data_IF_627021725419
#
_entry.id   IF_627021725419
#
_cell.length_a   1.000
_cell.length_b   1.000
_cell.length_c   1.000
_cell.angle_alpha   90.00
_cell.angle_beta   90.00
_cell.angle_gamma   90.00
#
_symmetry.space_group_name_H-M   'P 1'
#
loop_
_entity.id
_entity.type
_entity.pdbx_description
1 polymer ?
#
# COMPACT_ATOMS: atom_id res chain seq x y z
N UNK A 1 -49.58 -8.58 -12.95
CA UNK A 1 -48.69 -7.87 -13.26
C UNK A 1 -47.55 -8.12 -12.49
N UNK A 2 -46.67 -8.11 -12.20
CA UNK A 2 -45.39 -8.12 -11.25
C UNK A 2 -45.41 -6.91 -10.33
N UNK A 3 -45.36 -7.52 -9.14
CA UNK A 3 -45.12 -6.15 -8.07
C UNK A 3 -44.60 -6.73 -6.97
N UNK A 4 -42.96 -5.47 -6.58
CA UNK A 4 -42.18 -6.06 -5.39
C UNK A 4 -42.86 -5.43 -4.45
N UNK A 5 -43.09 -6.34 -3.17
CA UNK A 5 -43.33 -5.98 -2.05
C UNK A 5 -41.92 -5.80 -0.92
N UNK A 6 -40.89 -6.20 -1.05
CA UNK A 6 -39.71 -6.15 -0.45
C UNK A 6 -38.50 -6.23 -1.18
N UNK A 7 -37.62 -5.52 -0.65
CA UNK A 7 -36.12 -6.02 -1.28
C UNK A 7 -35.22 -6.83 0.01
N UNK A 8 -34.49 -7.11 0.32
CA UNK A 8 -34.01 -7.54 1.65
C UNK A 8 -32.37 -8.52 1.03
N UNK A 9 -30.80 -7.87 1.48
CA UNK A 9 -30.52 -6.83 1.98
C UNK A 9 -31.26 -5.18 1.40
N UNK A 10 -31.32 -3.99 1.72
CA UNK A 10 -31.53 -2.63 1.21
C UNK A 10 -30.52 -1.88 0.55
N UNK A 11 -29.28 -2.78 1.11
CA UNK A 11 -27.89 -2.00 0.84
C UNK A 11 -26.68 -3.45 0.48
N UNK A 12 -25.74 -3.20 -0.14
CA UNK A 12 -25.06 -4.05 -0.27
C UNK A 12 -24.07 -3.82 -1.76
N UNK A 13 -22.88 -4.34 -1.87
CA UNK A 13 -21.99 -4.35 -2.13
C UNK A 13 -22.14 -5.37 -4.12
N UNK A 14 -20.94 -5.43 -4.55
CA UNK A 14 -20.87 -6.40 -5.53
C UNK A 14 -20.79 -7.56 -5.12
N UNK A 15 -21.65 -8.76 -5.58
CA UNK A 15 -21.39 -10.31 -5.41
C UNK A 15 -21.97 -10.43 -4.19
N UNK A 16 -22.78 -9.51 -3.87
CA UNK A 16 -23.92 -9.75 -2.76
C UNK A 16 -24.98 -10.04 -2.61
N UNK A 17 -25.80 -11.38 -2.86
CA UNK A 17 -27.34 -11.82 -2.87
C UNK A 17 -28.39 -11.26 -2.19
N UNK A 18 -28.97 -10.58 -3.36
CA UNK A 18 -30.32 -9.78 -3.45
C UNK A 18 -31.54 -10.59 -3.45
N UNK A 19 -32.79 -10.70 -2.54
CA UNK A 19 -33.69 -11.12 -2.35
C UNK A 19 -34.95 -10.04 -2.73
N UNK A 20 -35.31 -10.67 -3.67
CA UNK A 20 -36.64 -9.78 -4.02
C UNK A 20 -37.94 -10.36 -4.15
N UNK A 21 -39.03 -10.25 -2.96
CA UNK A 21 -40.33 -10.39 -2.60
C UNK A 21 -41.37 -9.40 -3.13
N UNK A 22 -42.85 -10.40 -3.49
CA UNK A 22 -43.66 -10.16 -4.10
C UNK A 22 -44.80 -10.91 -4.70
N UNK A 23 -45.23 -10.57 -5.37
CA UNK A 23 -45.84 -11.42 -6.76
C UNK A 23 -46.18 -11.25 -8.21
N UNK A 24 -46.31 -12.21 -8.75
CA UNK A 24 -46.31 -12.37 -10.30
C UNK A 24 -44.83 -12.29 -10.88
N UNK A 25 -43.36 -12.46 -9.79
CA UNK A 25 -42.05 -12.47 -10.12
C UNK A 25 -42.00 -13.35 -11.24
N UNK A 26 -42.89 -13.93 -11.82
CA UNK A 26 -42.44 -15.14 -13.11
C UNK A 26 -42.13 -16.57 -12.65
N UNK A 27 -41.02 -17.24 -13.14
CA UNK A 27 -40.62 -18.85 -12.62
C UNK A 27 -39.83 -19.41 -13.85
N UNK A 28 -39.63 -20.51 -13.74
CA UNK A 28 -38.12 -21.16 -14.36
C UNK A 28 -38.73 -21.27 -15.74
N UNK A 29 -39.95 -20.87 -16.31
CA UNK A 29 -39.90 -21.05 -17.91
C UNK A 29 -39.89 -19.73 -18.52
N UNK A 30 -40.40 -18.65 -17.47
CA UNK A 30 -40.77 -17.34 -18.06
C UNK A 30 -38.85 -16.46 -18.07
N UNK A 31 -39.15 -15.92 -19.04
CA UNK A 31 -37.91 -14.61 -18.75
C UNK A 31 -38.15 -13.89 -18.23
N UNK A 32 -37.39 -14.06 -16.75
CA UNK A 32 -37.67 -12.71 -15.91
C UNK A 32 -36.18 -11.96 -15.98
N UNK A 33 -36.11 -10.85 -15.42
CA UNK A 33 -34.57 -10.39 -15.75
C UNK A 33 -35.26 -9.13 -14.32
N UNK A 34 -33.71 -9.00 -13.64
CA UNK A 34 -33.86 -7.52 -12.53
C UNK A 34 -32.61 -6.19 -13.13
N UNK A 35 -33.64 -5.32 -12.61
CA UNK A 35 -32.59 -4.40 -13.06
C UNK A 35 -32.54 -3.17 -12.00
N UNK A 36 -31.15 -3.07 -12.16
CA UNK A 36 -30.48 -1.73 -10.92
C UNK A 36 -30.50 -0.86 -11.83
N UNK A 37 -31.48 0.24 -11.91
CA UNK A 37 -31.80 1.50 -12.40
C UNK A 37 -31.44 1.29 -13.93
N UNK A 38 -30.73 1.66 -14.74
CA UNK A 38 -30.32 1.09 -16.01
C UNK A 38 -29.40 0.19 -16.31
N UNK A 39 -29.09 -0.76 -15.31
CA UNK A 39 -28.07 -2.36 -15.05
C UNK A 39 -29.04 -3.27 -15.69
N UNK A 40 -29.12 -4.30 -16.39
CA UNK A 40 -29.87 -5.56 -16.63
C UNK A 40 -29.20 -6.81 -16.22
N UNK A 41 -30.00 -7.32 -14.56
CA UNK A 41 -28.91 -8.80 -14.64
C UNK A 41 -29.63 -9.87 -14.65
N UNK A 42 -29.46 -11.29 -15.27
CA UNK A 42 -30.32 -12.72 -14.81
C UNK A 42 -30.19 -13.07 -13.54
N UNK A 43 -31.54 -13.05 -12.88
CA UNK A 43 -31.45 -13.46 -11.60
C UNK A 43 -31.13 -15.10 -11.55
N UNK A 44 -30.71 -15.70 -10.22
CA UNK A 44 -29.92 -16.89 -10.01
C UNK A 44 -31.20 -17.93 -9.61
N UNK A 45 -32.30 -17.47 -8.89
CA UNK A 45 -33.21 -18.14 -8.81
C UNK A 45 -34.87 -17.52 -8.88
N UNK A 46 -35.79 -18.02 -9.57
CA UNK A 46 -37.09 -17.22 -10.18
C UNK A 46 -38.11 -18.03 -9.63
N UNK A 47 -39.24 -17.83 -8.72
CA UNK A 47 -40.11 -18.37 -8.22
C UNK A 47 -41.42 -17.41 -8.24
N UNK A 48 -42.35 -17.09 -8.33
CA UNK A 48 -43.72 -16.33 -8.64
C UNK A 48 -44.00 -15.45 -7.32
N UNK A 49 -43.15 -15.65 -6.18
CA UNK A 49 -43.39 -14.59 -5.09
C UNK A 49 -41.87 -14.36 -4.58
N UNK A 50 -40.58 -14.62 -5.18
CA UNK A 50 -39.52 -14.84 -4.95
C UNK A 50 -38.36 -14.69 -5.98
N UNK A 51 -37.61 -14.03 -6.11
CA UNK A 51 -36.59 -13.31 -7.02
C UNK A 51 -34.74 -13.50 -6.11
N UNK A 52 -34.28 -14.37 -6.61
CA UNK A 52 -32.65 -14.14 -5.92
C UNK A 52 -31.63 -13.62 -7.25
N UNK A 53 -30.90 -12.61 -6.69
CA UNK A 53 -29.90 -12.02 -7.99
C UNK A 53 -29.05 -11.90 -7.17
N UNK A 54 -27.41 -11.96 -7.49
CA UNK A 54 -26.61 -11.25 -7.48
C UNK A 54 -26.12 -9.96 -7.94
N UNK A 55 -26.14 -9.43 -6.84
CA UNK A 55 -25.91 -7.53 -6.92
C UNK A 55 -24.48 -7.35 -7.58
N UNK A 56 -24.79 -6.52 -9.18
CA UNK A 56 -23.42 -6.59 -10.25
C UNK A 56 -22.59 -5.35 -9.75
N UNK A 57 -21.23 -5.24 -10.45
CA UNK A 57 -20.15 -4.01 -10.06
C UNK A 57 -20.58 -3.02 -10.00
N UNK A 58 -21.22 -2.15 -9.62
CA UNK A 58 -21.80 -0.66 -9.87
C UNK A 58 -21.14 0.39 -9.09
N UNK A 59 -21.69 1.63 -9.85
CA UNK A 59 -20.85 3.05 -8.78
C UNK A 59 -21.86 3.42 -7.41
N UNK A 60 -20.68 3.60 -6.46
CA UNK A 60 -21.80 3.87 -5.08
C UNK A 60 -22.93 4.53 -5.04
N UNK A 61 -24.08 4.55 -4.75
CA UNK A 61 -25.17 5.30 -5.09
C UNK A 61 -26.60 4.57 -4.57
N UNK A 62 -27.83 4.92 -4.68
CA UNK A 62 -29.06 4.93 -4.83
C UNK A 62 -29.25 4.44 -6.10
N UNK A 63 -30.23 3.10 -6.19
CA UNK A 63 -30.69 2.98 -7.60
C UNK A 63 -31.87 2.00 -6.99
N UNK A 64 -32.61 1.90 -8.41
CA UNK A 64 -34.20 1.43 -8.27
C UNK A 64 -34.15 0.01 -8.93
N UNK A 65 -34.19 -0.81 -8.29
CA UNK A 65 -34.19 -2.23 -8.38
C UNK A 65 -35.99 -2.70 -9.00
N UNK A 66 -36.06 -3.08 -10.11
CA UNK A 66 -37.13 -3.84 -10.69
C UNK A 66 -36.85 -4.69 -11.30
N UNK A 67 -38.44 -5.61 -11.34
CA UNK A 67 -37.98 -7.01 -12.10
C UNK A 67 -38.87 -6.50 -13.29
N UNK A 68 -38.61 -7.10 -14.77
CA UNK A 68 -39.19 -7.19 -15.84
C UNK A 68 -39.48 -9.24 -16.14
N UNK A 69 -40.76 -9.05 -16.52
CA UNK A 69 -41.42 -10.20 -16.96
C UNK A 69 -42.15 -10.32 -17.99
N UNK A 70 -41.15 -11.42 -19.13
CA UNK A 70 -41.89 -11.18 -19.87
C UNK A 70 -42.08 -9.95 -21.09
N UNK A 71 -41.20 -9.29 -20.55
CA UNK A 71 -41.03 -7.41 -21.00
C UNK A 71 -41.75 -6.83 -20.46
N UNK A 72 -42.75 -6.99 -19.33
CA UNK A 72 -43.64 -6.53 -18.38
C UNK A 72 -42.81 -5.92 -17.22
N UNK A 73 -42.54 -4.61 -16.64
CA UNK A 73 -41.61 -4.14 -15.82
C UNK A 73 -42.78 -4.03 -14.81
N UNK A 74 -42.43 -4.26 -13.03
CA UNK A 74 -42.93 -4.23 -11.92
C UNK A 74 -42.68 -2.60 -11.57
N UNK A 75 -42.87 -2.24 -10.11
CA UNK A 75 -42.89 -1.15 -9.04
C UNK A 75 -41.42 -1.73 -9.09
N UNK A 76 -40.83 -0.58 -8.37
CA UNK A 76 -39.21 -0.39 -7.44
C UNK A 76 -39.36 0.04 -6.07
N UNK A 77 -38.08 -0.51 -5.94
CA UNK A 77 -37.52 -0.57 -4.32
C UNK A 77 -36.14 0.08 -4.19
N UNK A 78 -35.42 1.16 -3.44
CA UNK A 78 -34.43 1.26 -3.45
C UNK A 78 -33.72 0.46 -2.85
N UNK A 79 -32.78 -0.02 -3.51
CA UNK A 79 -31.29 -0.45 -3.10
C UNK A 79 -30.21 0.72 -3.03
N UNK A 80 -29.25 0.71 -1.80
CA UNK A 80 -27.97 1.86 -1.92
C UNK A 80 -26.81 0.48 -2.46
N UNK A 81 -26.13 0.76 -2.90
CA UNK A 81 -25.34 0.30 -3.44
C UNK A 81 -23.84 0.96 -2.81
N UNK A 82 -22.95 0.40 -2.14
CA UNK A 82 -22.19 0.91 -1.16
C UNK A 82 -21.01 0.41 -2.51
N UNK A 83 -20.53 1.60 -3.19
CA UNK A 83 -18.72 0.84 -3.97
C UNK A 83 -17.69 0.89 -2.93
N UNK A 84 -17.01 -0.04 -3.46
CA UNK A 84 -15.60 0.00 -3.45
C UNK A 84 -15.05 1.11 -2.99
N UNK A 85 -13.87 1.19 -1.81
CA UNK A 85 -12.82 2.35 -1.75
C UNK A 85 -11.89 2.92 -3.02
N UNK A 86 -11.54 3.57 -3.32
CA UNK A 86 -10.69 4.27 -3.65
C UNK A 86 -9.42 4.89 -3.54
N UNK A 87 -8.30 4.37 -3.20
CA UNK A 87 -6.42 4.49 -2.78
C UNK A 87 -5.95 5.89 -3.91
N UNK A 88 -5.97 7.02 -3.32
CA UNK A 88 -5.51 8.12 -4.38
C UNK A 88 -3.95 7.71 -3.96
N UNK A 89 -3.28 8.65 -3.43
CA UNK A 89 -2.12 8.36 -2.74
C UNK A 89 -1.56 7.56 -1.31
N UNK A 90 -0.31 7.38 -1.42
CA UNK A 90 0.20 6.51 0.28
C UNK A 90 1.62 7.08 0.35
N UNK A 91 1.84 7.88 1.67
CA UNK A 91 2.85 8.64 2.18
C UNK A 91 3.35 8.47 3.75
N UNK A 92 4.37 7.75 3.60
CA UNK A 92 5.13 7.62 3.14
C UNK A 92 5.32 6.28 2.17
N UNK A 93 5.76 6.15 1.06
CA UNK A 93 5.75 5.00 0.09
C UNK A 93 6.87 3.75 0.13
N UNK A 94 7.52 3.56 1.19
CA UNK A 94 8.65 3.33 1.16
C UNK A 94 9.08 2.81 2.74
N UNK A 95 10.27 2.44 3.75
CA UNK A 95 10.11 2.18 4.36
C UNK A 95 11.36 0.37 4.55
N UNK A 96 11.73 0.52 6.19
CA UNK A 96 12.23 -0.63 6.30
C UNK A 96 11.89 -2.02 6.46
N UNK A 97 12.53 -2.78 6.34
CA UNK A 97 11.31 -4.38 6.71
C UNK A 97 11.13 -4.06 8.08
N UNK A 98 11.26 -3.67 8.78
CA UNK A 98 10.22 -3.78 10.36
C UNK A 98 9.73 -1.86 10.46
N UNK A 99 8.51 -1.83 9.73
CA UNK A 99 8.39 -0.26 10.23
C UNK A 99 8.09 0.20 11.31
N UNK A 100 8.48 1.17 11.96
CA UNK A 100 7.72 1.72 13.20
C UNK A 100 6.69 2.63 12.70
N UNK A 101 6.90 3.42 11.71
CA UNK A 101 5.79 4.72 11.69
C UNK A 101 5.01 4.70 10.93
N UNK A 102 4.23 5.17 10.89
CA UNK A 102 2.48 5.21 10.04
C UNK A 102 2.84 5.59 8.94
N UNK A 103 1.94 4.96 8.08
CA UNK A 103 1.62 5.08 6.55
C UNK A 103 0.27 6.18 6.35
N UNK A 104 0.23 7.32 5.98
CA UNK A 104 -0.99 7.49 5.28
C UNK A 104 -1.80 7.36 3.92
N UNK A 105 -2.70 6.84 4.04
CA UNK A 105 -3.47 6.52 2.78
C UNK A 105 -4.75 8.16 2.53
N UNK A 106 -4.64 8.41 1.54
CA UNK A 106 -5.39 9.25 0.86
C UNK A 106 -6.52 8.90 -0.29
N UNK A 107 -7.74 8.70 -0.24
CA UNK A 107 -8.60 8.55 -1.03
C UNK A 107 -10.08 8.88 -1.31
N UNK A 108 -11.13 8.12 -1.27
CA UNK A 108 -12.54 8.07 -1.32
C UNK A 108 -12.87 6.61 -0.85
N UNK A 109 -14.14 7.06 -0.51
CA UNK A 109 -14.57 5.37 0.64
C UNK A 109 -14.12 5.01 1.76
N UNK A 110 -13.29 5.89 2.41
CA UNK A 110 -12.37 4.98 3.54
C UNK A 110 -13.02 5.18 4.87
N UNK A 111 -14.16 5.30 4.72
CA UNK A 111 -14.92 5.86 6.14
C UNK A 111 -15.00 4.43 7.11
N UNK A 112 -15.15 3.26 6.56
CA UNK A 112 -15.87 2.18 6.68
C UNK A 112 -14.80 1.20 6.83
N UNK A 113 -13.68 1.39 6.94
CA UNK A 113 -12.14 0.35 6.44
C UNK A 113 -12.62 -0.30 7.53
N UNK A 114 -12.65 -2.02 7.23
CA UNK A 114 -12.29 -2.53 8.64
C UNK A 114 -10.95 -3.42 8.31
N UNK A 115 -9.77 -3.15 7.37
CA UNK A 115 -8.26 -3.73 6.88
C UNK A 115 -7.75 -3.35 6.01
N UNK A 116 -6.49 -3.12 6.41
CA UNK A 116 -4.82 -2.42 5.49
C UNK A 116 -4.40 -3.92 5.09
N UNK A 117 -3.98 -4.08 3.82
CA UNK A 117 -3.25 -5.31 3.76
C UNK A 117 -2.25 -4.66 2.67
N UNK A 118 -1.06 -5.48 2.61
CA UNK A 118 -0.02 -5.05 1.99
C UNK A 118 0.82 -6.30 1.39
N UNK A 119 0.49 -6.46 0.49
CA UNK A 119 0.61 -7.95 -0.57
C UNK A 119 -0.34 -8.71 0.11
N UNK A 120 0.82 -10.27 0.02
CA UNK A 120 -0.25 -11.22 1.02
C UNK A 120 -0.31 -11.14 2.48
N UNK A 121 0.69 -10.30 3.19
CA UNK A 121 0.91 -10.05 4.44
C UNK A 121 -0.48 -10.39 5.73
N UNK A 122 -0.50 -11.04 6.52
CA UNK A 122 -1.91 -10.63 7.39
C UNK A 122 -2.68 -9.49 7.67
N UNK A 123 -3.50 -9.31 7.31
CA UNK A 123 -4.67 -7.67 7.27
C UNK A 123 -4.27 -6.91 8.89
N UNK A 124 -3.89 -5.62 8.41
CA UNK A 124 -3.68 -4.84 9.64
C UNK A 124 -5.28 -4.59 10.30
N UNK A 125 -5.54 -4.51 11.26
CA UNK A 125 -7.08 -4.41 11.54
C UNK A 125 -6.46 -2.88 12.82
N UNK A 126 -5.50 -2.50 13.05
CA UNK A 126 -4.97 -1.83 13.59
C UNK A 126 -4.40 -0.30 13.34
N UNK A 127 -5.28 0.84 12.91
CA UNK A 127 -5.46 2.15 12.07
C UNK A 127 -6.37 2.94 12.94
N UNK A 128 -6.23 4.38 12.19
CA UNK A 128 -7.31 5.44 12.16
C UNK A 128 -7.45 6.26 11.01
N UNK A 129 -9.06 6.57 11.13
CA UNK A 129 -9.75 6.76 9.83
C UNK A 129 -10.14 8.28 10.06
N UNK A 130 -10.03 8.96 9.25
CA UNK A 130 -10.01 10.60 9.50
C UNK A 130 -11.34 11.06 8.17
N UNK A 131 -12.75 10.88 8.17
CA UNK A 131 -13.89 10.67 7.81
C UNK A 131 -13.82 10.36 6.05
N UNK A 132 -14.38 10.08 5.27
CA UNK A 132 -14.21 9.32 4.17
C UNK A 132 -12.84 8.99 3.18
N UNK A 133 -11.94 9.56 3.49
CA UNK A 133 -10.61 10.66 2.93
C UNK A 133 -9.15 9.86 3.27
N UNK A 134 -9.04 9.34 4.24
CA UNK A 134 -8.14 9.13 5.03
C UNK A 134 -7.43 7.51 5.86
N UNK A 135 -6.97 7.09 5.51
CA UNK A 135 -6.52 6.31 6.88
C UNK A 135 -5.13 6.38 7.04
N UNK A 136 -4.74 6.16 8.32
CA UNK A 136 -3.02 5.92 9.15
C UNK A 136 -3.30 4.37 9.41
N UNK A 137 -2.39 3.92 8.81
CA UNK A 137 -2.04 2.85 9.43
C UNK A 137 -0.60 2.28 9.36
N UNK A 138 0.21 1.68 10.33
CA UNK A 138 1.83 1.05 10.65
C UNK A 138 2.13 0.05 9.50
N UNK A 139 2.60 -0.19 8.53
CA UNK A 139 2.53 -1.06 7.54
C UNK A 139 3.56 -2.51 8.41
N UNK A 140 2.75 -3.80 8.02
CA UNK A 140 3.33 -4.65 9.07
C UNK A 140 4.96 -5.55 8.58
N UNK A 141 5.33 -5.82 9.50
CA UNK A 141 6.85 -6.47 9.00
C UNK A 141 6.49 -7.32 7.72
N UNK A 142 7.58 -7.73 6.93
CA UNK A 142 7.84 -7.96 5.88
C UNK A 142 9.69 -8.25 5.57
N UNK A 143 9.64 -9.33 5.16
CA UNK A 143 10.93 -10.27 4.77
C UNK A 143 11.28 -10.21 3.33
N UNK A 144 11.95 -9.09 2.72
CA UNK A 144 12.21 -8.87 1.37
C UNK A 144 13.19 -10.02 0.45
N UNK A 145 12.61 -9.99 -0.63
CA UNK A 145 14.11 -11.03 -1.02
C UNK A 145 14.50 -10.26 -2.21
N UNK A 146 15.89 -9.95 -2.25
CA UNK A 146 16.37 -9.05 -2.78
C UNK A 146 17.77 -7.61 -1.83
N UNK A 147 17.06 -7.06 -2.38
CA UNK A 147 17.39 -5.27 -1.94
C UNK A 147 15.99 -4.58 -1.34
N UNK A 148 15.59 -4.93 -2.32
CA UNK A 148 13.65 -3.67 -2.25
C UNK A 148 12.57 -5.32 -3.16
N UNK A 149 11.71 -4.55 -2.15
CA UNK A 149 10.20 -5.89 -2.87
C UNK A 149 9.00 -4.72 -2.11
N UNK A 150 8.25 -4.81 -4.12
CA UNK A 150 6.85 -2.73 -3.86
C UNK A 150 5.99 -4.09 -3.64
N UNK A 151 5.18 -3.98 -2.50
CA UNK A 151 3.96 -4.63 -2.24
C UNK A 151 2.45 -3.89 -2.52
N UNK A 152 1.10 -4.25 -3.23
CA UNK A 152 0.10 -3.58 -3.50
C UNK A 152 -0.61 -3.35 -1.78
N UNK A 153 -0.79 -2.04 -1.65
CA UNK A 153 -1.30 -1.91 -0.87
C UNK A 153 -3.09 -1.76 -1.18
N UNK A 154 -3.90 -2.72 -0.09
CA UNK A 154 -5.32 -2.77 -0.53
C UNK A 154 -5.72 -2.71 0.86
N UNK A 155 -6.98 -1.54 0.70
CA UNK A 155 -7.82 -1.09 1.63
C UNK A 155 -9.34 -1.75 1.75
N UNK A 156 -9.48 -2.36 2.55
CA UNK A 156 -11.14 -3.87 2.81
C UNK A 156 -11.81 -2.13 3.29
N UNK A 157 -13.02 -2.26 2.75
CA UNK A 157 -13.97 -1.54 3.65
C UNK A 157 -15.52 -2.48 3.26
N UNK A 158 -16.68 -2.41 4.20
CA UNK A 158 -18.14 -2.75 3.60
C UNK A 158 -18.83 -2.61 1.84
N UNK A 159 -17.64 -1.79 1.42
CA UNK A 159 -18.04 -1.70 0.01
C UNK A 159 -17.16 -2.80 -0.33
N UNK A 160 -16.38 -3.33 -0.25
CA UNK A 160 -15.24 -4.35 -1.01
C UNK A 160 -14.06 -3.58 -0.98
N UNK A 161 -12.94 -4.20 -1.71
CA UNK A 161 -11.51 -3.90 -1.48
C UNK A 161 -11.32 -2.59 -2.45
N UNK A 162 -10.50 -2.03 -2.12
CA UNK A 162 -10.01 -0.87 -2.95
C UNK A 162 -9.60 -1.44 -4.32
N UNK A 163 -9.67 -0.34 -5.23
CA UNK A 163 -9.20 -0.69 -6.76
C UNK A 163 -7.56 -0.19 -6.42
N UNK A 164 -6.62 -0.51 -6.51
CA UNK A 164 -5.68 -0.37 -6.91
C UNK A 164 -5.20 0.44 -8.45
N UNK A 165 -4.61 1.78 -7.95
CA UNK A 165 -4.11 2.84 -8.80
C UNK A 165 -2.87 2.52 -9.39
N UNK A 166 -2.56 1.46 -10.00
CA UNK A 166 -0.59 1.19 -10.09
C UNK A 166 0.02 2.49 -9.61
N UNK A 167 0.92 1.93 -8.76
CA UNK A 167 1.69 2.60 -8.29
C UNK A 167 1.78 3.83 -7.12
N UNK A 168 0.35 4.26 -6.92
CA UNK A 168 0.09 5.27 -6.28
C UNK A 168 -0.17 4.80 -5.04
N UNK A 169 -0.55 3.08 -4.77
CA UNK A 169 -1.32 2.62 -3.65
C UNK A 169 -0.12 1.06 -3.33
N UNK A 170 1.43 1.57 -3.61
CA UNK A 170 2.31 0.48 -3.16
C UNK A 170 3.19 0.93 -2.50
N UNK A 171 3.54 0.05 -1.44
CA UNK A 171 4.79 0.28 -0.68
C UNK A 171 5.82 -0.63 -0.84
N UNK A 172 7.18 -0.01 -1.09
CA UNK A 172 8.17 -0.75 -1.10
C UNK A 172 9.15 -0.37 -0.13
N UNK A 173 9.52 -2.04 0.48
CA UNK A 173 10.08 -2.49 1.36
C UNK A 173 11.81 -2.32 1.45
N UNK A 174 12.54 -1.82 1.94
CA UNK A 174 13.64 -1.68 1.87
C UNK A 174 14.95 -2.78 2.88
N UNK A 175 15.58 -3.84 2.28
CA UNK A 175 16.69 -4.22 3.29
C UNK A 175 17.51 -3.06 4.11
N UNK A 176 17.84 -2.97 5.54
CA UNK A 176 19.00 -2.62 6.10
C UNK A 176 20.27 -2.44 5.19
N UNK A 177 20.76 -1.61 4.85
CA UNK A 177 21.88 -1.88 4.15
C UNK A 177 23.13 -2.28 5.17
N UNK A 178 23.92 -2.66 4.42
CA UNK A 178 25.12 -3.49 5.53
C UNK A 178 26.74 -2.64 4.87
N UNK A 179 27.48 -1.93 5.54
CA UNK A 179 28.88 -2.16 5.35
C UNK A 179 29.56 -3.16 5.78
N UNK A 180 30.64 -3.82 4.45
CA UNK A 180 31.40 -4.58 4.44
C UNK A 180 32.99 -4.52 4.26
N UNK A 181 33.07 -3.67 3.57
CA UNK A 181 34.63 -3.01 3.76
C UNK A 181 34.98 -1.40 3.52
N UNK A 182 36.08 -0.83 3.64
CA UNK A 182 36.33 0.41 3.49
C UNK A 182 37.65 0.62 2.82
N UNK A 183 38.14 0.45 1.48
CA UNK A 183 39.27 1.24 0.40
C UNK A 183 39.39 2.14 -0.20
N UNK A 184 40.59 2.69 0.47
CA UNK A 184 41.68 2.85 1.66
C UNK A 184 40.57 3.03 3.27
N UNK A 185 41.19 2.04 3.91
CA UNK A 185 40.63 2.25 5.10
C UNK A 185 41.75 3.27 5.85
N UNK A 186 42.51 3.93 5.72
CA UNK A 186 43.56 4.95 6.10
C UNK A 186 43.91 6.11 5.06
N UNK A 187 43.71 7.56 5.30
CA UNK A 187 43.87 8.39 4.71
C UNK A 187 43.57 9.99 5.32
N UNK A 188 44.17 10.84 4.61
CA UNK A 188 44.38 11.99 4.74
C UNK A 188 42.61 12.73 4.36
N UNK A 189 42.13 13.60 5.45
CA UNK A 189 40.58 14.77 5.21
C UNK A 189 40.81 15.23 3.96
N UNK A 190 39.97 14.62 3.04
CA UNK A 190 39.77 15.65 1.83
C UNK A 190 39.89 14.41 0.66
N UNK A 191 40.47 13.32 0.91
CA UNK A 191 41.28 12.42 0.05
C UNK A 191 39.94 11.97 -0.38
N UNK A 192 39.91 11.49 -1.69
CA UNK A 192 39.50 11.08 -2.61
C UNK A 192 39.18 9.45 -2.97
N UNK A 193 38.07 9.10 -3.24
CA UNK A 193 38.55 7.64 -3.88
C UNK A 193 38.20 6.88 -2.86
N UNK A 194 37.64 7.07 -1.70
CA UNK A 194 37.33 5.69 -0.70
C UNK A 194 36.36 5.28 -1.00
N UNK A 195 36.54 3.43 -1.61
CA UNK A 195 35.47 2.61 -1.96
C UNK A 195 34.90 1.95 -0.60
N UNK A 196 33.71 1.80 -0.58
CA UNK A 196 32.79 1.39 0.62
C UNK A 196 32.34 0.02 -0.25
N UNK A 197 32.37 -0.73 0.42
CA UNK A 197 31.85 -2.51 -0.28
C UNK A 197 30.42 -2.64 1.06
N UNK A 198 29.09 -3.09 0.34
CA UNK A 198 28.21 -3.67 0.97
C UNK A 198 27.35 -4.41 0.32
N UNK A 199 26.51 -4.18 0.85
CA UNK A 199 24.13 -4.79 0.58
C UNK A 199 23.75 -3.36 1.01
N UNK A 200 22.75 -3.82 -0.25
CA UNK A 200 21.88 -2.96 0.03
C UNK A 200 21.19 -1.22 -0.33
N UNK A 201 22.24 -0.96 -1.12
CA UNK A 201 22.97 0.56 -1.38
C UNK A 201 22.17 0.55 -2.39
N UNK A 202 20.62 0.84 -2.57
CA UNK A 202 19.66 1.54 -3.45
C UNK A 202 18.98 2.57 -2.61
N UNK A 203 18.92 3.52 -3.34
CA UNK A 203 18.55 4.73 -3.01
C UNK A 203 18.89 5.65 -2.14
N UNK A 204 20.58 5.31 -2.10
CA UNK A 204 21.02 6.15 -0.87
C UNK A 204 20.94 7.22 -0.60
N UNK A 205 20.56 7.82 0.44
CA UNK A 205 20.37 9.66 0.76
C UNK A 205 21.48 9.97 1.48
N UNK A 206 21.90 9.83 2.49
CA UNK A 206 23.21 9.74 2.91
C UNK A 206 24.13 9.08 3.44
N UNK A 207 25.86 9.41 3.57
CA UNK A 207 26.88 8.46 3.92
C UNK A 207 27.67 9.43 4.61
N UNK A 208 27.62 9.11 6.22
CA UNK A 208 28.14 9.85 7.40
C UNK A 208 29.03 9.12 7.42
N UNK A 209 30.36 10.29 8.08
CA UNK A 209 31.40 9.83 9.01
C UNK A 209 30.76 10.06 10.21
N UNK A 210 31.08 8.93 10.92
CA UNK A 210 30.86 9.42 12.41
C UNK A 210 32.15 8.93 13.32
N UNK A 211 32.62 10.62 14.52
CA UNK A 211 33.58 9.97 15.12
C UNK A 211 33.71 8.95 16.23
N UNK A 212 34.16 7.39 16.29
CA UNK A 212 33.93 6.23 16.97
C UNK A 212 34.15 6.88 18.56
N UNK A 213 34.81 7.73 18.72
CA UNK A 213 35.28 8.27 20.38
C UNK A 213 34.14 9.33 20.49
N UNK A 214 34.14 10.23 20.21
CA UNK A 214 33.04 11.65 20.07
C UNK A 214 32.08 11.94 19.14
N UNK A 215 31.32 11.39 19.00
CA UNK A 215 30.21 10.53 18.22
C UNK A 215 29.10 12.12 17.79
N UNK A 216 29.18 13.23 18.36
CA UNK A 216 28.94 14.38 18.56
C UNK A 216 29.94 15.26 17.30
N UNK A 217 30.76 14.29 16.76
CA UNK A 217 31.58 15.00 15.54
C UNK A 217 31.23 14.38 14.24
N UNK A 218 30.07 14.22 13.70
CA UNK A 218 29.45 13.98 12.23
C UNK A 218 29.69 14.27 11.35
N UNK A 219 29.97 13.73 10.16
CA UNK A 219 29.81 14.51 8.68
C UNK A 219 29.09 13.28 7.82
N UNK A 220 28.15 14.58 7.13
CA UNK A 220 27.60 13.57 5.72
C UNK A 220 28.19 14.45 4.77
N UNK A 221 28.35 13.17 3.79
CA UNK A 221 28.78 13.58 2.54
C UNK A 221 27.78 14.15 2.05
N UNK A 222 28.22 14.64 0.79
CA UNK A 222 26.88 15.23 -0.14
C UNK A 222 26.75 14.57 -1.16
N UNK A 223 24.87 14.44 -1.47
CA UNK A 223 24.57 13.41 -2.31
C UNK A 223 25.54 13.21 -3.56
N UNK A 224 25.87 14.58 -3.82
CA UNK A 224 26.80 14.77 -5.56
C UNK A 224 28.34 14.53 -5.50
N UNK A 225 28.22 14.01 -3.83
CA UNK A 225 29.66 13.81 -4.37
C UNK A 225 30.14 12.09 -4.11
N UNK A 226 29.08 11.65 -3.93
CA UNK A 226 28.82 9.88 -3.76
C UNK A 226 28.92 9.76 -5.24
N UNK A 227 29.66 9.07 -6.08
CA UNK A 227 29.87 8.10 -7.09
C UNK A 227 30.09 6.64 -6.99
N UNK A 228 29.93 6.37 -8.59
CA UNK A 228 29.95 4.31 -8.03
C UNK A 228 29.08 4.13 -7.79
N UNK A 229 27.81 4.34 -7.38
CA UNK A 229 26.84 3.40 -6.96
C UNK A 229 26.19 2.67 -7.63
N UNK A 230 26.41 1.66 -7.00
CA UNK A 230 25.48 0.59 -7.47
C UNK A 230 25.23 -0.24 -6.00
N UNK A 231 24.61 -1.61 -6.19
CA UNK A 231 23.69 -1.84 -4.77
C UNK A 231 24.74 -2.43 -4.06
N UNK A 232 25.74 -3.00 -4.01
CA UNK A 232 27.17 -3.58 -3.65
C UNK A 232 28.22 -2.38 -2.61
N UNK A 233 28.29 -1.38 -3.77
CA UNK A 233 29.57 -0.25 -4.15
C UNK A 233 29.19 0.67 -4.21
N UNK A 234 29.62 1.98 -2.88
CA UNK A 234 29.98 3.10 -4.16
C UNK A 234 31.18 3.77 -3.12
N UNK A 235 31.18 4.86 -4.10
CA UNK A 235 32.80 6.01 -4.12
C UNK A 235 32.56 7.47 -3.11
N UNK A 236 33.40 7.59 -1.93
CA UNK A 236 32.91 8.73 -1.18
C UNK A 236 34.48 9.22 -1.22
N UNK A 237 34.52 10.58 -0.75
CA UNK A 237 35.45 11.45 0.01
C UNK A 237 35.79 11.32 1.27
N UNK A 238 36.73 11.34 1.62
CA UNK A 238 37.00 11.84 3.12
C UNK A 238 36.65 13.44 2.86
N UNK A 239 35.64 13.83 4.06
CA UNK A 239 34.95 14.84 4.61
C UNK A 239 36.10 15.70 5.20
N UNK A 240 36.44 17.44 4.86
CA UNK A 240 38.14 17.68 4.79
C UNK A 240 37.67 18.31 5.96
N UNK A 241 36.55 18.19 7.20
CA UNK A 241 37.05 18.12 8.38
C UNK A 241 36.97 17.04 9.30
N UNK A 242 37.28 16.16 8.86
CA UNK A 242 38.38 14.79 9.99
C UNK A 242 39.20 15.20 10.86
N UNK A 243 39.41 14.96 11.10
CA UNK A 243 40.87 15.27 12.38
C UNK A 243 41.83 13.81 12.27
N UNK A 244 43.18 14.39 12.26
CA UNK A 244 43.97 13.46 12.16
C UNK A 244 44.17 12.89 13.44
N UNK A 245 44.51 11.20 13.30
CA UNK A 245 45.06 10.28 13.99
C UNK A 245 43.46 10.15 15.03
N UNK A 246 42.29 9.87 14.31
CA UNK A 246 40.94 9.95 14.69
C UNK A 246 40.54 8.89 13.56
N UNK A 247 39.63 7.88 14.12
CA UNK A 247 38.84 7.31 13.36
C UNK A 247 37.31 7.26 13.55
N UNK A 248 37.00 6.90 12.48
CA UNK A 248 35.20 7.85 11.90
C UNK A 248 34.46 5.87 11.44
N UNK A 249 33.53 5.73 12.11
CA UNK A 249 32.77 5.07 11.17
C UNK A 249 31.75 5.18 9.94
N UNK A 250 31.99 4.13 8.60
CA UNK A 250 31.41 4.86 7.73
C UNK A 250 29.75 4.76 7.46
N UNK A 251 28.89 5.50 7.90
CA UNK A 251 27.57 4.29 7.85
C UNK A 251 26.67 4.99 6.49
N UNK A 252 26.00 4.06 6.02
CA UNK A 252 25.14 4.28 4.61
C UNK A 252 23.57 4.48 4.92
N UNK A 253 23.18 5.27 4.93
CA UNK A 253 21.41 5.63 4.94
C UNK A 253 20.65 5.06 3.37
N UNK A 254 19.72 4.27 3.71
CA UNK A 254 18.88 4.00 2.48
C UNK A 254 17.78 4.26 3.33
N UNK A 255 16.19 4.37 2.36
CA UNK A 255 15.17 4.17 3.09
C UNK A 255 14.65 3.06 3.90
N UNK A 256 15.37 1.47 3.41
CA UNK A 256 15.65 0.65 4.85
C UNK A 256 16.08 1.02 6.15
N UNK A 257 16.73 2.12 6.29
CA UNK A 257 17.76 2.60 7.10
C UNK A 257 19.12 2.47 7.31
N UNK A 258 19.66 2.73 8.69
CA UNK A 258 21.64 3.36 8.54
C UNK A 258 21.69 1.83 8.84
N UNK A 259 23.27 1.64 8.02
CA UNK A 259 23.59 0.56 8.46
C UNK A 259 24.89 -0.08 9.59
N UNK A 260 24.44 -0.79 10.31
CA UNK A 260 25.24 -0.93 11.37
C UNK A 260 26.71 -0.78 11.33
N UNK A 261 27.48 -0.13 12.83
CA UNK A 261 28.90 0.22 12.69
C UNK A 261 29.50 -1.05 13.33
N UNK A 262 31.15 -1.47 12.93
CA UNK A 262 31.60 -2.34 12.85
C UNK A 262 33.03 -2.04 12.63
N UNK A 263 34.14 -2.74 12.70
CA UNK A 263 34.89 -2.41 12.23
C UNK A 263 35.51 -2.61 11.15
N UNK A 264 34.75 -3.03 10.11
CA UNK A 264 35.00 -3.03 8.48
C UNK A 264 34.62 -1.85 8.19
N UNK A 265 34.04 -0.70 8.29
CA UNK A 265 33.48 0.67 8.09
C UNK A 265 34.10 1.52 8.39
N UNK A 266 35.64 1.28 9.23
CA UNK A 266 35.72 2.63 10.31
C UNK A 266 37.34 2.79 9.26
N UNK A 267 37.21 4.34 8.95
CA UNK A 267 38.44 5.01 8.40
C UNK A 267 38.94 5.77 9.37
N UNK A 268 40.55 5.21 9.14
CA UNK A 268 41.49 6.01 10.17
C UNK A 268 42.31 7.50 9.27
N UNK A 269 41.99 8.50 10.45
CA UNK A 269 42.44 9.44 9.25
C UNK A 269 44.46 9.74 10.16
N UNK A 270 45.11 10.26 8.77
CA UNK A 270 46.50 10.08 8.77
C UNK A 270 46.67 11.95 8.91
#
# INVERSE_FOLDING_TARGET
MATISSISPTQGNSGDVLTITGTGLGNSTVTTKVNFGARTVTPSTVTPTSVTVTVPPLCGGQYNVSVTVSGSTSNSRSFFYVGAPVCSFLSPAQGPETPTEAVTIIGTGLATTASVTFGAEAPVTTFTTTGDTTVVVTPPAHTVTGDTETLDVVVTTVGGDSVSSSGATQFTYYNLPTVTSVSPATGAAGEAGIVVEGTSFVDVTVVTFTNTVTPANTFDVPLEDIVGLDTTQLVVPAPAGLTSGQVYDITVTTPGGESTTSAADQYTVT
#
